data_IF_556182253576
#
_entry.id   IF_556182253576
#
_cell.length_a   1.000
_cell.length_b   1.000
_cell.length_c   1.000
_cell.angle_alpha   90.00
_cell.angle_beta   90.00
_cell.angle_gamma   90.00
#
_symmetry.space_group_name_H-M   'P 1'
#
loop_
_entity.id
_entity.type
_entity.pdbx_description
1 polymer ?
#
# COMPACT_ATOMS: atom_id res chain seq x y z
N UNK A 1 23.32 -56.14 -18.89
CA UNK A 1 22.44 -56.08 -18.84
C UNK A 1 21.48 -55.15 -17.49
N UNK A 2 22.31 -54.82 -16.94
CA UNK A 2 21.85 -54.07 -15.62
C UNK A 2 22.53 -51.99 -16.12
N UNK A 3 23.14 -52.13 -17.03
CA UNK A 3 23.53 -50.52 -16.98
C UNK A 3 22.35 -49.68 -17.88
N UNK A 4 21.56 -50.38 -18.93
CA UNK A 4 20.89 -50.35 -19.70
C UNK A 4 19.52 -49.61 -19.19
N UNK A 5 18.99 -49.83 -18.00
CA UNK A 5 17.69 -50.11 -16.85
C UNK A 5 17.81 -48.44 -16.43
N UNK A 6 19.74 -48.23 -15.74
CA UNK A 6 19.80 -47.32 -15.02
C UNK A 6 19.88 -45.85 -15.89
N UNK A 7 19.98 -46.01 -16.99
CA UNK A 7 20.54 -44.72 -18.22
C UNK A 7 19.22 -44.36 -18.64
N UNK A 8 18.27 -45.27 -18.65
CA UNK A 8 17.01 -45.62 -19.13
C UNK A 8 15.92 -44.35 -18.37
N UNK A 9 15.85 -45.08 -17.12
CA UNK A 9 15.47 -44.62 -16.16
C UNK A 9 15.96 -42.97 -15.66
N UNK A 10 17.01 -43.01 -15.90
CA UNK A 10 17.69 -41.21 -16.10
C UNK A 10 17.43 -40.48 -17.23
N UNK A 11 17.00 -40.87 -17.62
CA UNK A 11 16.75 -40.39 -19.04
C UNK A 11 15.29 -39.76 -18.90
N UNK A 12 14.46 -40.21 -18.93
CA UNK A 12 13.24 -40.33 -18.39
C UNK A 12 12.88 -38.88 -17.01
N UNK A 13 13.23 -39.59 -16.36
CA UNK A 13 13.48 -38.12 -15.15
C UNK A 13 13.35 -36.75 -15.39
N UNK A 14 14.79 -36.38 -16.81
CA UNK A 14 15.51 -35.39 -17.24
C UNK A 14 14.60 -35.01 -17.78
N UNK A 15 14.09 -35.80 -18.86
CA UNK A 15 12.63 -34.91 -19.85
C UNK A 15 11.73 -34.56 -19.03
N UNK A 16 11.30 -35.39 -18.11
CA UNK A 16 9.68 -34.87 -16.88
C UNK A 16 10.28 -33.62 -16.57
N UNK A 17 11.02 -33.61 -15.90
CA UNK A 17 11.84 -32.31 -15.54
C UNK A 17 11.65 -31.39 -16.39
N UNK A 18 12.13 -31.90 -17.89
CA UNK A 18 12.27 -30.19 -18.36
C UNK A 18 11.35 -30.08 -19.00
N UNK A 19 10.13 -30.59 -18.77
CA UNK A 19 8.81 -30.53 -19.34
C UNK A 19 8.02 -30.20 -18.25
N UNK A 20 8.19 -30.31 -16.93
CA UNK A 20 7.61 -29.41 -16.08
C UNK A 20 8.03 -28.04 -16.57
N UNK A 21 9.55 -27.52 -15.99
CA UNK A 21 10.36 -26.23 -16.15
C UNK A 21 9.87 -25.54 -17.57
N UNK A 22 9.69 -26.25 -18.67
CA UNK A 22 8.93 -25.30 -20.02
C UNK A 22 7.49 -24.98 -19.46
N UNK A 23 6.94 -25.11 -18.66
CA UNK A 23 5.00 -24.49 -19.09
C UNK A 23 5.34 -23.72 -18.36
N UNK A 24 5.20 -22.66 -19.36
CA UNK A 24 5.27 -20.97 -18.82
C UNK A 24 3.74 -20.41 -17.69
N UNK A 25 4.27 -21.31 -15.97
CA UNK A 25 4.17 -20.89 -15.21
C UNK A 25 3.52 -19.03 -15.24
N UNK A 26 2.82 -18.63 -14.98
CA UNK A 26 2.47 -17.15 -14.74
C UNK A 26 3.31 -15.95 -13.85
N UNK A 27 4.47 -15.37 -14.33
CA UNK A 27 5.05 -14.69 -13.69
C UNK A 27 5.14 -14.47 -12.47
N UNK A 28 4.99 -14.97 -11.21
CA UNK A 28 5.02 -14.65 -9.63
C UNK A 28 5.44 -14.25 -8.91
N UNK A 29 5.59 -12.96 -9.75
CA UNK A 29 6.27 -11.49 -9.35
C UNK A 29 5.46 -10.93 -7.67
N UNK A 30 3.96 -11.64 -7.41
CA UNK A 30 3.27 -11.23 -6.56
C UNK A 30 3.38 -12.37 -5.63
N UNK A 31 4.23 -13.35 -5.57
CA UNK A 31 4.61 -13.76 -3.65
C UNK A 31 5.27 -13.48 -3.35
N UNK A 32 5.96 -13.91 -2.27
CA UNK A 32 6.81 -13.43 -0.73
C UNK A 32 7.92 -14.97 -1.25
N UNK A 33 8.88 -14.32 -1.49
CA UNK A 33 10.51 -15.37 -1.74
C UNK A 33 10.50 -15.93 -0.69
N UNK A 34 9.90 -15.82 0.69
CA UNK A 34 10.08 -16.52 1.93
C UNK A 34 8.95 -17.67 2.36
N UNK A 35 8.09 -17.32 2.13
CA UNK A 35 6.65 -17.86 2.49
C UNK A 35 5.95 -18.65 1.70
N UNK A 36 6.07 -18.33 -0.13
CA UNK A 36 5.46 -18.47 -1.05
C UNK A 36 3.38 -18.61 -0.84
N UNK A 37 3.73 -17.24 -0.20
CA UNK A 37 2.12 -16.78 -0.50
C UNK A 37 2.13 -15.52 -0.91
N UNK A 38 0.86 -14.96 -1.32
CA UNK A 38 0.65 -13.73 -1.86
C UNK A 38 1.60 -12.68 -1.16
N UNK A 39 1.75 -11.10 -1.79
CA UNK A 39 2.63 -10.34 -1.10
C UNK A 39 1.48 -9.73 -0.82
N UNK A 40 1.58 -8.95 0.76
CA UNK A 40 0.54 -8.11 1.46
C UNK A 40 0.38 -6.75 0.74
N UNK A 41 -0.25 -6.01 1.07
CA UNK A 41 -0.68 -4.54 0.78
C UNK A 41 0.74 -4.26 1.35
N UNK A 42 1.38 -3.95 2.42
CA UNK A 42 2.50 -3.93 2.94
C UNK A 42 3.68 -4.56 3.14
N UNK A 43 3.97 -5.51 2.16
CA UNK A 43 4.90 -6.07 1.66
C UNK A 43 6.38 -5.19 1.46
N UNK A 44 7.84 -5.24 1.75
CA UNK A 44 9.09 -4.80 1.85
C UNK A 44 9.82 -5.05 0.31
N UNK A 45 10.16 -4.28 -0.26
CA UNK A 45 11.10 -4.63 -1.30
C UNK A 45 12.50 -4.44 -0.65
N UNK A 46 13.27 -4.95 -0.54
CA UNK A 46 14.64 -4.54 -0.98
C UNK A 46 15.69 -3.77 -1.54
N UNK A 47 16.61 -3.04 -1.14
CA UNK A 47 16.97 -2.15 -2.26
C UNK A 47 17.86 -3.08 -3.57
N UNK A 48 17.80 -4.78 -3.40
CA UNK A 48 18.37 -5.41 -4.16
C UNK A 48 17.24 -6.20 -5.26
N UNK A 49 15.25 -5.84 -5.23
CA UNK A 49 14.59 -5.65 -5.73
C UNK A 49 13.56 -7.17 -5.48
N UNK A 50 13.88 -7.83 -4.33
CA UNK A 50 13.57 -8.87 -3.91
C UNK A 50 12.22 -8.44 -2.89
N UNK A 51 11.14 -8.73 -3.22
CA UNK A 51 9.82 -8.75 -2.13
C UNK A 51 9.49 -9.70 -1.21
N UNK A 52 9.01 -9.29 -0.39
CA UNK A 52 8.61 -10.35 0.73
C UNK A 52 7.83 -9.36 1.62
N UNK A 53 6.92 -9.92 2.45
CA UNK A 53 5.84 -10.02 3.49
C UNK A 53 6.59 -9.45 4.61
N UNK A 54 6.15 -8.47 5.31
CA UNK A 54 6.92 -7.96 6.33
C UNK A 54 7.02 -8.57 7.34
N UNK A 55 5.88 -9.90 7.85
CA UNK A 55 6.22 -11.07 9.20
C UNK A 55 6.94 -11.68 8.90
N UNK A 56 7.35 -12.55 7.19
CA UNK A 56 8.54 -13.42 6.99
C UNK A 56 9.98 -12.63 7.22
N UNK A 57 9.78 -11.40 6.39
CA UNK A 57 11.36 -11.02 6.19
C UNK A 57 11.67 -10.30 7.83
N UNK A 58 10.65 -10.13 9.17
CA UNK A 58 10.91 -9.64 10.13
C UNK A 58 11.63 -10.44 10.66
N UNK A 59 10.55 -11.91 10.98
CA UNK A 59 11.18 -12.87 11.78
C UNK A 59 12.76 -13.43 11.22
N UNK A 60 12.90 -13.62 10.03
CA UNK A 60 14.09 -14.10 9.33
C UNK A 60 15.17 -13.10 9.59
N UNK A 61 14.96 -11.99 9.53
CA UNK A 61 16.19 -10.95 9.57
C UNK A 61 16.58 -11.06 11.41
N UNK A 62 15.20 -11.27 12.27
CA UNK A 62 16.07 -11.26 13.63
C UNK A 62 16.86 -13.02 14.34
N UNK A 63 16.25 -13.87 13.35
CA UNK A 63 16.92 -15.08 13.35
C UNK A 63 18.33 -14.95 13.14
N UNK A 64 18.51 -13.80 11.86
CA UNK A 64 20.13 -14.01 11.53
C UNK A 64 20.79 -13.17 12.30
N UNK A 65 19.83 -12.13 12.83
CA UNK A 65 20.81 -11.12 13.84
C UNK A 65 21.20 -11.78 15.46
N UNK A 66 19.71 -12.44 16.23
CA UNK A 66 20.15 -12.92 17.53
C UNK A 66 20.47 -14.29 17.43
N UNK A 67 20.49 -15.15 16.46
CA UNK A 67 21.24 -16.87 16.77
C UNK A 67 22.53 -16.45 16.32
N UNK A 68 23.17 -17.22 17.19
CA UNK A 68 24.64 -17.51 17.00
C UNK A 68 24.77 -18.31 15.40
N UNK A 69 25.27 -17.87 14.06
CA UNK A 69 25.51 -19.05 13.24
C UNK A 69 27.11 -19.72 12.71
N UNK A 70 27.45 -21.10 13.44
CA UNK A 70 29.06 -20.98 13.13
C UNK A 70 29.23 -21.15 11.79
N UNK A 71 28.32 -21.31 10.93
CA UNK A 71 28.45 -21.10 9.74
C UNK A 71 28.68 -20.44 8.69
N UNK A 72 27.94 -18.90 9.54
CA UNK A 72 27.73 -17.61 9.22
C UNK A 72 29.14 -17.16 9.13
N UNK A 73 29.88 -16.93 7.63
CA UNK A 73 31.07 -16.02 7.52
C UNK A 73 31.12 -14.82 7.54
N UNK A 74 29.77 -14.02 6.74
CA UNK A 74 29.24 -12.85 6.94
C UNK A 74 28.74 -12.23 8.07
N UNK A 75 29.56 -11.33 8.81
CA UNK A 75 29.63 -10.33 9.60
C UNK A 75 28.50 -9.22 9.01
N UNK A 76 27.36 -8.79 9.68
CA UNK A 76 26.17 -8.12 9.92
C UNK A 76 26.99 -6.69 10.56
N UNK A 77 26.85 -5.17 10.18
CA UNK A 77 26.50 -4.50 11.31
C UNK A 77 24.97 -4.08 11.59
N UNK A 78 25.19 -3.42 12.95
CA UNK A 78 23.73 -3.04 13.84
C UNK A 78 22.62 -2.44 12.49
N UNK A 79 23.25 -1.60 11.88
CA UNK A 79 22.48 -0.84 10.61
C UNK A 79 22.23 -1.53 9.40
N UNK A 80 22.32 -2.51 8.98
CA UNK A 80 22.61 -3.53 7.95
C UNK A 80 21.88 -4.74 7.93
N UNK A 81 21.15 -4.96 6.79
CA UNK A 81 20.42 -6.48 7.02
C UNK A 81 20.63 -7.21 5.34
N UNK A 82 20.25 -8.20 5.53
CA UNK A 82 21.01 -9.39 4.38
C UNK A 82 19.87 -9.76 3.57
N UNK A 83 19.91 -10.02 2.66
CA UNK A 83 18.25 -10.31 1.89
C UNK A 83 18.68 -12.00 2.50
N UNK A 84 17.51 -12.80 2.49
CA UNK A 84 17.60 -14.13 2.64
C UNK A 84 17.62 -14.97 1.27
N UNK A 85 16.95 -14.22 -0.01
CA UNK A 85 17.12 -14.89 -1.18
C UNK A 85 18.48 -14.72 -1.72
N UNK A 86 18.96 -13.48 -2.07
CA UNK A 86 19.81 -13.21 -2.74
C UNK A 86 21.91 -12.76 -1.93
N UNK A 87 21.42 -12.86 -0.60
CA UNK A 87 22.24 -12.49 0.51
C UNK A 87 23.35 -11.40 0.29
N UNK A 88 22.44 -10.17 -0.58
CA UNK A 88 22.97 -8.94 -0.56
C UNK A 88 22.73 -8.57 0.74
N UNK A 89 23.74 -7.33 0.85
CA UNK A 89 23.78 -7.09 2.19
C UNK A 89 23.21 -5.23 2.15
N UNK A 90 22.36 -4.97 2.49
CA UNK A 90 21.71 -3.38 2.62
C UNK A 90 22.10 -2.87 3.83
N UNK A 91 22.62 -1.55 3.46
CA UNK A 91 22.05 -0.40 4.16
C UNK A 91 20.94 -0.28 4.56
N UNK A 92 20.70 -0.20 6.07
CA UNK A 92 18.98 0.39 6.60
C UNK A 92 18.50 -0.86 7.30
N UNK A 93 17.84 -0.68 7.85
CA UNK A 93 16.90 -1.33 8.48
C UNK A 93 15.34 -1.19 8.03
N UNK A 94 14.88 -2.54 8.46
CA UNK A 94 13.25 -2.45 8.06
C UNK A 94 12.42 -1.07 8.90
N UNK A 95 11.31 -0.73 8.11
CA UNK A 95 10.45 0.37 8.62
C UNK A 95 10.63 -0.35 9.90
N UNK A 96 9.97 0.87 10.92
CA UNK A 96 8.93 0.40 12.37
C UNK A 96 7.68 0.38 11.42
N UNK A 97 6.74 -0.90 12.54
CA UNK A 97 5.03 -0.99 11.97
C UNK A 97 4.48 -0.71 13.50
N UNK A 98 3.33 -1.03 13.82
CA UNK A 98 2.72 -0.35 14.55
C UNK A 98 2.65 -2.34 15.46
N UNK A 99 2.17 -3.28 14.73
CA UNK A 99 1.76 -4.39 15.12
C UNK A 99 2.87 -4.87 15.49
N UNK A 100 4.04 -4.45 15.46
CA UNK A 100 5.30 -4.76 15.24
C UNK A 100 6.77 -4.51 16.56
N UNK A 101 7.20 -5.09 17.41
CA UNK A 101 8.07 -4.82 18.55
C UNK A 101 9.32 -4.28 17.73
N UNK A 102 10.07 -3.17 18.69
CA UNK A 102 10.67 -2.00 18.10
C UNK A 102 12.09 -3.24 18.27
N UNK A 103 12.73 -3.67 17.65
CA UNK A 103 14.14 -4.91 17.93
C UNK A 103 15.06 -3.94 17.15
N UNK A 104 16.26 -3.86 17.94
CA UNK A 104 17.76 -2.95 17.61
C UNK A 104 17.97 -4.40 16.74
N UNK A 105 18.89 -3.20 15.24
CA UNK A 105 19.36 -4.05 14.25
C UNK A 105 18.69 -4.61 13.63
N UNK A 106 17.30 -4.60 13.58
CA UNK A 106 16.27 -5.29 12.80
C UNK A 106 15.13 -4.11 12.07
N UNK A 107 14.52 -3.32 12.94
CA UNK A 107 13.60 -2.45 12.23
C UNK A 107 13.85 -1.11 13.14
N UNK A 108 14.36 -1.50 14.21
CA UNK A 108 14.85 0.11 15.35
C UNK A 108 16.53 0.10 15.38
N UNK A 109 17.12 0.68 15.07
CA UNK A 109 16.39 2.54 15.50
C UNK A 109 16.09 3.16 14.34
N UNK A 110 15.15 4.24 14.03
CA UNK A 110 14.37 4.91 13.14
C UNK A 110 15.13 5.75 12.28
N UNK A 111 16.15 6.19 12.70
CA UNK A 111 17.50 6.79 11.90
C UNK A 111 18.47 6.20 11.12
N UNK A 112 18.13 4.96 11.07
CA UNK A 112 19.02 3.76 10.61
C UNK A 112 17.90 3.03 9.45
N UNK A 113 16.78 3.50 9.39
CA UNK A 113 15.15 2.49 8.41
C UNK A 113 15.95 3.27 6.97
N UNK A 114 15.72 2.29 6.19
CA UNK A 114 15.78 1.97 4.97
C UNK A 114 14.72 3.20 4.39
N UNK A 115 14.87 3.95 3.59
CA UNK A 115 13.66 4.90 2.72
C UNK A 115 13.96 5.22 1.47
N UNK A 116 13.36 4.01 0.56
CA UNK A 116 13.38 4.13 -0.70
C UNK A 116 13.14 5.40 -1.53
N UNK A 117 12.22 6.26 -1.16
CA UNK A 117 11.41 6.78 -1.80
C UNK A 117 11.66 8.26 -1.10
N UNK A 118 11.21 9.16 -2.08
CA UNK A 118 11.10 10.71 -1.88
C UNK A 118 9.84 11.39 -1.69
N UNK A 119 9.42 11.97 -0.53
CA UNK A 119 8.20 12.11 -0.29
C UNK A 119 7.62 13.10 -1.49
N UNK A 120 6.45 12.79 -1.91
CA UNK A 120 5.82 13.57 -3.34
C UNK A 120 5.05 14.66 -2.95
N UNK A 121 5.18 15.00 -1.68
CA UNK A 121 4.00 15.87 -1.33
C UNK A 121 4.42 17.29 -2.26
N UNK A 122 3.98 17.98 -3.05
CA UNK A 122 3.83 19.52 -2.88
C UNK A 122 3.17 20.29 -2.61
N UNK A 123 3.99 21.76 -1.95
CA UNK A 123 3.57 22.67 -0.92
C UNK A 123 2.22 23.57 -1.96
N UNK A 124 1.14 23.19 -1.28
CA UNK A 124 -0.27 24.05 -2.16
C UNK A 124 0.09 25.33 -2.04
N UNK A 125 0.86 25.77 -0.87
CA UNK A 125 0.26 27.61 0.03
C UNK A 125 1.90 27.99 0.35
N UNK A 126 2.35 29.36 0.51
CA UNK A 126 2.84 29.80 1.36
C UNK A 126 4.09 29.76 0.04
N UNK A 127 5.13 30.37 1.34
CA UNK A 127 6.65 30.83 -0.12
C UNK A 127 7.36 29.80 -0.53
N UNK A 128 6.67 28.33 -0.49
CA UNK A 128 7.45 27.28 -0.95
C UNK A 128 6.61 26.79 -1.84
N UNK A 129 4.92 27.10 -2.25
CA UNK A 129 3.62 26.97 -3.01
C UNK A 129 4.91 26.31 -4.33
N UNK A 130 4.17 25.44 -4.54
CA UNK A 130 4.69 24.53 -6.33
C UNK A 130 5.75 23.34 -6.19
N UNK A 131 6.52 23.68 -4.67
CA UNK A 131 8.07 23.22 -4.41
C UNK A 131 7.78 21.95 -3.96
N UNK A 132 8.33 20.58 -4.19
CA UNK A 132 7.86 19.49 -3.87
C UNK A 132 8.91 19.39 -2.33
N UNK A 133 8.46 18.48 -1.38
CA UNK A 133 9.17 18.63 0.15
C UNK A 133 11.01 17.36 -0.23
N UNK A 134 10.76 17.28 -1.16
CA UNK A 134 12.56 16.50 -1.33
C UNK A 134 12.78 15.55 0.22
N UNK A 135 11.61 14.76 1.00
CA UNK A 135 12.33 14.28 2.35
C UNK A 135 12.36 12.87 1.82
N UNK A 136 13.56 11.62 2.16
CA UNK A 136 13.36 10.41 2.00
C UNK A 136 12.55 10.04 3.24
N UNK A 137 11.56 8.91 2.50
CA UNK A 137 10.54 8.55 3.15
C UNK A 137 9.94 6.97 2.98
N UNK A 138 9.76 6.06 3.64
CA UNK A 138 9.52 4.69 2.94
C UNK A 138 8.16 4.37 2.25
N UNK A 139 6.89 5.32 2.70
CA UNK A 139 6.12 5.86 1.57
C UNK A 139 6.47 6.75 0.44
N UNK A 140 4.63 7.21 0.03
CA UNK A 140 5.02 7.67 -1.30
C UNK A 140 4.72 9.85 -0.27
N UNK A 141 4.30 9.49 0.78
CA UNK A 141 4.65 10.77 1.83
C UNK A 141 5.65 10.76 2.63
N UNK A 142 6.20 11.68 3.37
CA UNK A 142 6.80 11.72 4.57
C UNK A 142 6.32 11.93 6.00
N UNK A 143 6.44 11.30 7.28
CA UNK A 143 5.68 10.71 8.57
C UNK A 143 4.61 12.78 8.59
N UNK A 144 5.35 13.66 8.33
CA UNK A 144 4.77 14.35 8.49
C UNK A 144 3.22 15.02 7.61
N UNK A 145 3.99 14.54 6.43
CA UNK A 145 2.80 15.03 5.40
C UNK A 145 1.72 13.76 4.89
N UNK A 146 1.75 12.67 5.43
CA UNK A 146 1.12 11.19 5.66
C UNK A 146 0.15 11.69 6.44
N UNK A 147 0.32 12.38 7.43
CA UNK A 147 -1.14 12.99 8.58
C UNK A 147 -1.71 14.12 7.92
N UNK A 148 -1.12 14.85 6.82
CA UNK A 148 -1.83 16.28 6.00
C UNK A 148 -2.68 15.41 5.06
N UNK A 149 -2.09 14.64 4.33
CA UNK A 149 -2.94 13.63 3.10
C UNK A 149 -4.12 13.15 3.62
N UNK A 150 -4.11 12.37 4.92
CA UNK A 150 -4.82 11.52 5.39
C UNK A 150 -6.14 12.19 6.06
N UNK A 151 -5.54 13.85 6.88
CA UNK A 151 -7.02 14.33 7.35
C UNK A 151 -7.44 15.53 5.98
N UNK A 152 -6.77 15.59 5.16
CA UNK A 152 -7.44 16.22 3.63
C UNK A 152 -8.37 14.71 2.68
N UNK A 153 -7.70 13.63 2.82
CA UNK A 153 -8.65 12.55 2.44
C UNK A 153 -10.21 12.24 3.16
N UNK A 154 -9.62 12.43 4.48
CA UNK A 154 -10.62 12.08 5.15
C UNK A 154 -12.00 13.33 4.83
N UNK A 155 -11.51 14.29 4.87
CA UNK A 155 -12.51 15.36 4.41
C UNK A 155 -12.74 15.39 3.09
N UNK A 156 -12.88 14.48 2.03
CA UNK A 156 -13.00 15.00 0.77
C UNK A 156 -14.40 13.38 0.77
N UNK A 157 -13.84 12.55 1.81
CA UNK A 157 -15.15 11.76 1.69
C UNK A 157 -16.27 12.48 2.45
N UNK A 158 -16.13 12.89 3.72
CA UNK A 158 -17.41 13.66 3.93
C UNK A 158 -18.07 14.59 3.26
N UNK A 159 -17.32 15.18 2.47
CA UNK A 159 -18.06 16.64 1.64
C UNK A 159 -18.64 15.15 0.57
N UNK A 160 -18.46 14.38 0.19
CA UNK A 160 -19.11 13.57 -1.18
C UNK A 160 -20.16 12.95 -0.13
N UNK A 161 -20.19 12.48 1.22
CA UNK A 161 -21.36 11.62 1.75
C UNK A 161 -22.35 13.38 1.88
N UNK A 162 -22.11 14.27 2.70
CA UNK A 162 -22.93 15.07 2.05
C UNK A 162 -23.68 15.09 0.58
N UNK A 163 -23.05 15.36 -0.28
CA UNK A 163 -23.57 15.80 -1.33
C UNK A 163 -24.40 14.65 -1.92
N UNK A 164 -24.48 13.23 -1.96
CA UNK A 164 -25.74 12.01 -1.67
C UNK A 164 -26.66 12.33 -0.65
N UNK A 165 -25.93 12.72 1.05
CA UNK A 165 -27.60 12.93 1.58
C UNK A 165 -27.92 13.99 1.41
N UNK A 166 -27.94 15.12 0.55
CA UNK A 166 -28.66 15.97 -0.20
C UNK A 166 -29.63 15.91 -1.23
N UNK A 167 -30.25 14.46 -1.41
CA UNK A 167 -31.48 14.11 -2.06
C UNK A 167 -32.16 13.62 -0.79
N UNK A 168 -32.68 14.58 0.13
CA UNK A 168 -33.23 14.77 0.97
C UNK A 168 -34.81 15.13 0.65
N UNK A 169 -36.39 14.11 0.74
CA UNK A 169 -37.35 14.79 0.02
C UNK A 169 -38.12 16.54 -0.15
N UNK A 170 -37.68 16.94 1.24
CA UNK A 170 -38.07 17.98 1.45
C UNK A 170 -38.09 19.74 0.63
N UNK A 171 -38.04 19.19 -0.34
CA UNK A 171 -37.78 20.30 -1.86
C UNK A 171 -39.45 20.42 -1.99
N UNK A 172 -39.88 22.34 -2.29
CA UNK A 172 -41.14 22.60 -2.63
C UNK A 172 -41.33 22.04 -4.52
N UNK A 173 -42.23 20.99 -4.73
CA UNK A 173 -43.11 20.55 -5.63
C UNK A 173 -43.51 21.40 -6.82
N UNK A 174 -43.59 22.60 -6.47
CA UNK A 174 -43.75 23.99 -7.47
C UNK A 174 -43.40 24.01 -8.76
N UNK A 175 -43.98 23.64 -9.92
CA UNK A 175 -43.24 24.41 -11.05
C UNK A 175 -43.54 25.43 -11.72
N UNK A 176 -42.43 26.41 -11.75
CA UNK A 176 -43.61 27.76 -12.24
C UNK A 176 -43.27 27.31 -13.61
N UNK A 177 -45.26 27.98 -14.34
CA UNK A 177 -45.53 28.11 -15.25
C UNK A 177 -45.52 29.23 -16.13
N UNK A 178 -44.76 30.38 -15.39
CA UNK A 178 -44.46 31.66 -16.39
C UNK A 178 -43.10 32.10 -16.07
N UNK A 179 -42.58 33.17 -16.91
CA UNK A 179 -41.39 33.89 -16.25
C UNK A 179 -39.88 33.44 -16.47
N UNK A 180 -38.93 33.81 -16.36
CA UNK A 180 -37.72 33.69 -16.85
C UNK A 180 -37.58 32.32 -16.26
N UNK A 181 -37.91 31.56 -15.46
CA UNK A 181 -37.90 30.68 -14.31
C UNK A 181 -39.22 29.67 -14.82
N UNK A 182 -39.67 29.27 -16.01
CA UNK A 182 -40.84 28.54 -16.30
C UNK A 182 -40.10 27.13 -16.50
N UNK A 183 -41.09 26.10 -16.68
CA UNK A 183 -40.76 24.95 -15.96
C UNK A 183 -39.52 24.29 -14.98
N UNK A 184 -39.02 25.24 -14.58
CA UNK A 184 -37.96 24.88 -13.32
C UNK A 184 -38.65 24.21 -12.21
N UNK A 185 -37.90 24.00 -11.07
CA UNK A 185 -38.86 23.16 -9.59
C UNK A 185 -38.54 24.07 -8.85
N UNK A 186 -39.62 24.49 -7.82
CA UNK A 186 -38.89 25.37 -6.76
C UNK A 186 -38.21 24.55 -5.90
N UNK A 187 -36.77 25.70 -5.38
CA UNK A 187 -35.52 24.77 -4.49
C UNK A 187 -36.04 25.86 -3.23
N UNK A 188 -37.16 26.10 -2.73
CA UNK A 188 -37.58 25.69 -1.35
C UNK A 188 -37.52 24.68 -0.45
N UNK A 189 -36.89 24.63 0.80
CA UNK A 189 -36.40 23.82 1.49
C UNK A 189 -37.21 23.87 2.41
N UNK A 190 -38.42 24.69 2.86
CA UNK A 190 -39.68 24.40 3.75
C UNK A 190 -40.59 24.26 3.25
N UNK A 191 -41.26 23.11 3.45
CA UNK A 191 -42.38 22.45 2.77
C UNK A 191 -43.69 22.18 4.03
N UNK A 192 -44.78 22.88 4.03
CA UNK A 192 -45.90 21.98 4.92
C UNK A 192 -46.05 20.74 4.78
N UNK A 193 -47.40 19.81 5.15
CA UNK A 193 -47.46 18.64 4.99
C UNK A 193 -47.82 18.22 3.54
N UNK A 194 -47.84 19.25 2.49
CA UNK A 194 -48.23 19.14 1.62
C UNK A 194 -46.86 19.07 0.29
N UNK A 195 -45.88 18.83 0.79
CA UNK A 195 -44.84 18.92 0.08
C UNK A 195 -44.40 20.33 -0.93
N UNK A 196 -45.42 21.53 -0.61
CA UNK A 196 -45.50 23.23 -0.81
C UNK A 196 -44.64 24.23 0.32
N UNK A 197 -43.68 25.07 -0.41
CA UNK A 197 -43.48 25.65 0.60
C UNK A 197 -44.98 26.79 0.84
N UNK A 198 -44.56 27.82 2.00
CA UNK A 198 -45.51 28.72 1.98
C UNK A 198 -45.96 29.91 1.12
N UNK A 199 -45.40 29.92 0.21
CA UNK A 199 -45.56 30.74 -0.90
C UNK A 199 -46.18 30.07 -2.33
N UNK A 200 -46.31 28.66 -2.38
CA UNK A 200 -47.01 27.82 -3.30
C UNK A 200 -48.15 27.18 -2.74
N UNK A 201 -48.23 27.02 -1.13
CA UNK A 201 -48.89 26.68 -0.35
C UNK A 201 -50.78 27.13 -1.09
N UNK A 202 -51.53 26.51 -1.45
CA UNK A 202 -52.83 27.25 -1.70
C UNK A 202 -53.75 27.56 -0.32
N UNK A 203 -54.25 28.85 -0.41
CA UNK A 203 -55.09 28.37 0.97
C UNK A 203 -56.42 28.11 0.31
#
# INVERSE_FOLDING_TARGET
>A
MQMTIIDNLNTDFQKELYQLLSQDEPDDDNLCLISNLSLEENHIELYCGHKFNYNSIFQEIKYQKQQYHNLETQKLSHSEIKCPYCRTIQKGLLPCRNNYKNLHGVNWPKKYQYKPHICSYTFLSGKKKGIPCGKKCFDKYCDGHHKIIQVREAKKVTKQNTEIINISPNTCKYIFKKGKKKDIQCTCKKTDEDNFCKSHHKK
#
